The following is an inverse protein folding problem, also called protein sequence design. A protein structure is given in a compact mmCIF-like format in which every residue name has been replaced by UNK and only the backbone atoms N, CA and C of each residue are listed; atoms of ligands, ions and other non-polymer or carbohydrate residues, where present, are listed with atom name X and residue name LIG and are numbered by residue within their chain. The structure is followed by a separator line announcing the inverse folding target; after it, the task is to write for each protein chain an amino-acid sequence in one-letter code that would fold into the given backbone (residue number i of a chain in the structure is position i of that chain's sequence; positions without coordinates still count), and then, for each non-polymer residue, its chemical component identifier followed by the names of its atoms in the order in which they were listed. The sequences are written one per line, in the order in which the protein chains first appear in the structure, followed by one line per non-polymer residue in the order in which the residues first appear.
data_IF_543152135380
#
_entry.id   IF_543152135380
#
_cell.length_a   1.000
_cell.length_b   1.000
_cell.length_c   1.000
_cell.angle_alpha   90.00
_cell.angle_beta   90.00
_cell.angle_gamma   90.00
#
_symmetry.space_group_name_H-M   'P 1'
#
loop_
_entity.id
_entity.type
_entity.pdbx_description
1 polymer ?
#
# COMPACT_ATOMS: atom_id res chain seq x y z
N UNK A 1 -0.20 -2.04 7.65
CA UNK A 1 -0.64 -0.51 7.91
C UNK A 1 -0.91 0.14 9.17
N UNK A 2 0.15 -0.80 10.30
CA UNK A 2 0.41 0.07 12.05
C UNK A 2 1.39 1.26 11.30
N UNK A 3 2.29 0.96 10.42
CA UNK A 3 3.26 2.25 10.02
C UNK A 3 2.88 3.49 10.19
N UNK A 4 1.38 3.85 9.40
CA UNK A 4 0.27 5.09 9.65
C UNK A 4 0.12 5.35 11.07
N UNK A 5 -0.02 4.30 11.93
CA UNK A 5 -0.35 4.98 13.28
C UNK A 5 0.98 5.56 14.11
N UNK A 6 2.06 4.91 13.76
CA UNK A 6 3.13 4.92 14.45
C UNK A 6 4.07 6.77 13.79
N UNK A 7 3.41 6.45 12.73
CA UNK A 7 3.81 7.94 11.66
C UNK A 7 3.17 9.12 12.26
N UNK A 8 1.75 9.30 12.98
CA UNK A 8 0.73 9.69 13.15
C UNK A 8 1.02 10.32 15.16
N UNK A 9 1.77 9.14 15.95
CA UNK A 9 2.52 9.18 17.12
C UNK A 9 3.84 10.50 16.74
N UNK A 10 4.37 9.77 15.94
CA UNK A 10 5.91 10.84 16.13
C UNK A 10 5.68 11.92 15.56
N UNK A 11 4.80 12.73 15.05
CA UNK A 11 4.06 13.68 14.39
C UNK A 11 5.00 14.80 15.25
N UNK A 12 5.20 15.19 16.85
CA UNK A 12 5.90 16.00 17.79
C UNK A 12 6.77 16.12 17.75
N UNK A 13 7.75 14.81 17.18
CA UNK A 13 8.76 14.39 17.64
C UNK A 13 10.06 14.85 16.42
N UNK A 14 11.07 15.30 16.36
CA UNK A 14 12.27 16.14 15.59
C UNK A 14 12.07 14.83 14.35
N UNK A 15 12.60 15.25 13.34
CA UNK A 15 12.10 14.17 12.15
C UNK A 15 13.55 12.58 12.37
N UNK A 16 14.68 12.66 13.28
CA UNK A 16 15.52 11.82 13.16
C UNK A 16 14.67 10.79 13.81
N UNK A 17 13.79 10.97 14.92
CA UNK A 17 13.11 10.31 15.75
C UNK A 17 11.71 9.70 14.94
N UNK A 18 11.13 10.02 13.52
CA UNK A 18 10.18 9.41 12.72
C UNK A 18 10.34 8.42 12.45
N UNK A 19 11.37 6.98 13.50
CA UNK A 19 11.06 5.79 13.12
C UNK A 19 10.87 4.73 14.11
N UNK A 20 10.80 3.85 14.02
CA UNK A 20 10.17 2.66 15.04
C UNK A 20 11.95 1.96 15.87
N UNK A 21 12.21 2.14 16.70
CA UNK A 21 13.11 2.15 17.88
C UNK A 21 13.92 0.46 16.43
N UNK A 22 13.32 -0.56 16.64
CA UNK A 22 13.41 -1.79 15.25
C UNK A 22 12.85 -2.36 14.77
N UNK A 23 12.56 -2.34 13.00
CA UNK A 23 12.06 -3.14 12.40
C UNK A 23 11.12 -4.39 13.19
N UNK A 24 11.05 -5.37 13.91
CA UNK A 24 10.71 -6.43 14.39
C UNK A 24 9.51 -5.87 15.45
N UNK A 25 10.01 -4.40 16.34
CA UNK A 25 8.82 -3.92 16.63
C UNK A 25 7.94 -3.43 16.61
N UNK A 26 7.41 -2.91 15.46
CA UNK A 26 6.64 -1.88 14.98
C UNK A 26 5.36 -3.34 13.74
N UNK A 27 6.40 -4.04 13.50
CA UNK A 27 5.58 -5.61 13.14
C UNK A 27 4.71 -6.55 14.14
N UNK A 28 5.79 -6.72 15.21
CA UNK A 28 4.95 -7.37 16.18
C UNK A 28 4.14 -6.50 17.15
N UNK A 29 3.88 -5.17 16.92
CA UNK A 29 2.74 -4.51 17.51
C UNK A 29 1.66 -4.23 16.31
N UNK A 30 1.73 -4.27 15.17
CA UNK A 30 1.00 -4.53 14.39
C UNK A 30 0.19 -5.81 14.04
N UNK A 31 1.13 -6.64 14.06
CA UNK A 31 0.41 -8.46 14.38
C UNK A 31 -0.29 -8.43 15.71
N UNK A 32 -0.09 -7.87 16.92
CA UNK A 32 -0.88 -8.11 18.13
C UNK A 32 -1.92 -7.22 17.56
N UNK A 33 -2.14 -6.05 17.08
CA UNK A 33 -3.39 -5.58 16.66
C UNK A 33 -4.06 -6.31 16.02
N UNK A 34 -3.87 -6.80 14.53
CA UNK A 34 -4.42 -7.44 13.77
C UNK A 34 -4.91 -9.07 14.10
N UNK A 35 -4.26 -9.58 15.10
CA UNK A 35 -5.07 -10.45 15.59
C UNK A 35 -5.86 -10.56 16.95
N UNK A 36 -5.60 -9.46 17.61
CA UNK A 36 -6.32 -9.04 18.27
C UNK A 36 -8.15 -8.28 17.97
N UNK A 37 -7.99 -7.72 16.67
CA UNK A 37 -9.48 -7.15 15.65
C UNK A 37 -9.69 -8.46 15.18
N UNK A 38 -9.02 -9.32 14.81
CA UNK A 38 -9.40 -11.10 14.10
C UNK A 38 -10.46 -11.97 15.25
N UNK A 39 -11.04 -11.34 16.77
CA UNK A 39 -11.73 -12.08 17.56
C UNK A 39 -12.64 -11.89 16.76
N UNK A 40 -13.75 -13.01 16.66
CA UNK A 40 -14.88 -13.78 15.63
C UNK A 40 -15.91 -12.51 16.37
N UNK A 41 -15.70 -12.05 17.94
CA UNK A 41 -16.87 -10.88 18.36
C UNK A 41 -16.47 -9.58 18.04
N UNK A 42 -15.19 -9.17 17.68
CA UNK A 42 -14.65 -8.35 16.80
C UNK A 42 -14.97 -7.87 15.51
N UNK A 43 -15.44 -9.19 14.72
CA UNK A 43 -15.58 -9.46 13.35
C UNK A 43 -17.35 -9.43 13.36
N UNK A 44 -18.14 -10.02 14.23
CA UNK A 44 -19.17 -10.07 14.15
C UNK A 44 -19.71 -8.46 14.84
N UNK A 45 -19.15 -7.87 15.48
CA UNK A 45 -19.22 -6.27 15.66
C UNK A 45 -19.43 -4.94 14.97
N UNK A 46 -18.65 -5.11 13.56
CA UNK A 46 -18.44 -4.35 12.16
C UNK A 46 -19.22 -4.96 11.55
N UNK A 47 -19.94 -6.20 11.56
CA UNK A 47 -20.62 -6.81 10.63
C UNK A 47 -20.04 -7.25 9.39
N UNK A 48 -18.51 -7.77 9.77
CA UNK A 48 -17.77 -8.87 8.78
C UNK A 48 -18.45 -10.31 8.79
N UNK A 49 -18.97 -10.73 10.23
CA UNK A 49 -19.41 -11.68 10.65
C UNK A 49 -20.90 -11.81 10.69
N UNK A 50 -21.75 -11.86 9.66
CA UNK A 50 -23.75 -11.80 10.78
C UNK A 50 -23.98 -13.32 10.53
N UNK A 51 -24.01 -14.25 9.80
CA UNK A 51 -24.25 -16.07 10.21
C UNK A 51 -22.58 -16.83 10.88
N UNK A 52 -22.04 -16.29 11.45
CA UNK A 52 -20.74 -17.52 12.27
C UNK A 52 -21.03 -17.86 13.30
N UNK A 53 -21.06 -19.21 13.37
CA UNK A 53 -21.22 -20.41 14.39
C UNK A 53 -19.61 -20.46 14.44
N UNK A 54 -19.42 -20.63 15.72
CA UNK A 54 -18.39 -20.68 16.58
C UNK A 54 -17.00 -21.50 15.92
N UNK A 55 -17.89 -22.71 15.10
CA UNK A 55 -17.15 -23.73 14.73
C UNK A 55 -16.58 -23.62 13.22
N UNK A 56 -16.97 -22.69 12.36
CA UNK A 56 -16.53 -22.04 10.83
C UNK A 56 -15.06 -21.72 10.91
N UNK A 57 -14.46 -21.22 12.01
CA UNK A 57 -13.13 -20.92 12.02
C UNK A 57 -12.09 -22.05 11.03
N UNK A 58 -12.30 -23.26 12.00
CA UNK A 58 -11.94 -24.73 11.18
C UNK A 58 -11.80 -24.78 9.97
N UNK A 59 -12.99 -24.81 9.41
CA UNK A 59 -13.37 -25.06 7.47
C UNK A 59 -12.46 -24.32 7.43
N UNK A 60 -12.03 -23.15 6.93
CA UNK A 60 -11.45 -21.79 6.41
C UNK A 60 -9.71 -22.44 6.54
N UNK A 61 -9.39 -23.37 7.81
CA UNK A 61 -7.92 -23.11 7.85
C UNK A 61 -7.68 -25.37 7.43
N UNK A 62 -8.94 -25.68 7.59
CA UNK A 62 -9.11 -27.33 7.45
C UNK A 62 -9.01 -27.26 5.86
N UNK A 63 -9.65 -26.60 5.29
CA UNK A 63 -9.85 -26.45 3.56
C UNK A 63 -8.25 -26.39 3.00
N UNK A 64 -7.78 -25.55 3.51
CA UNK A 64 -6.33 -24.83 3.57
C UNK A 64 -6.24 -24.84 1.72
N UNK A 65 -5.20 -25.54 0.71
CA UNK A 65 -5.23 -24.98 -0.88
C UNK A 65 -6.09 -26.12 -1.20
N UNK A 66 -7.18 -26.99 -0.51
CA UNK A 66 -7.74 -27.80 -1.42
C UNK A 66 -8.94 -28.03 -2.32
N UNK A 67 -9.43 -26.72 -2.08
CA UNK A 67 -10.52 -26.03 -3.15
C UNK A 67 -9.96 -24.24 -3.50
N UNK A 68 -10.84 -24.33 -4.69
CA UNK A 68 -10.48 -22.52 -5.32
C UNK A 68 -10.42 -21.68 -3.54
N UNK A 69 -10.45 -20.59 -3.69
CA UNK A 69 -10.72 -19.88 -3.14
C UNK A 69 -11.66 -19.11 -2.53
N UNK A 70 -12.17 -19.18 -4.16
CA UNK A 70 -13.62 -18.14 -4.68
C UNK A 70 -14.20 -18.71 -4.10
N UNK A 71 -14.55 -20.37 -3.68
CA UNK A 71 -15.63 -21.61 -3.37
C UNK A 71 -15.32 -21.35 -1.80
N UNK A 72 -14.13 -21.00 -0.74
CA UNK A 72 -14.24 -20.81 0.36
C UNK A 72 -14.56 -19.35 0.60
N UNK A 73 -14.69 -18.60 0.05
CA UNK A 73 -14.82 -17.67 0.44
C UNK A 73 -16.77 -17.43 0.11
N UNK A 74 -17.23 -17.94 -0.73
CA UNK A 74 -18.50 -18.10 -0.61
C UNK A 74 -19.02 -18.50 0.18
N UNK A 75 -18.50 -19.97 1.05
CA UNK A 75 -19.31 -20.71 1.93
C UNK A 75 -19.16 -19.85 3.49
N UNK A 76 -17.45 -18.77 3.57
CA UNK A 76 -17.51 -18.19 4.42
C UNK A 76 -18.02 -16.87 4.59
N UNK A 77 -18.59 -15.81 3.22
CA UNK A 77 -18.48 -14.79 3.35
C UNK A 77 -19.94 -14.31 2.45
N UNK A 78 -20.47 -15.41 1.75
CA UNK A 78 -21.63 -15.23 0.73
C UNK A 78 -21.07 -14.82 -0.46
N UNK A 79 -19.85 -14.28 -0.54
CA UNK A 79 -19.48 -13.35 -1.63
C UNK A 79 -18.51 -14.38 -2.37
N UNK A 80 -18.37 -14.47 -3.63
CA UNK A 80 -17.38 -15.23 -4.43
C UNK A 80 -15.99 -13.85 -5.13
N UNK A 81 -16.22 -12.59 -4.77
CA UNK A 81 -15.95 -11.50 -5.00
C UNK A 81 -15.10 -10.82 -4.36
N UNK A 82 -13.61 -10.02 -4.19
CA UNK A 82 -12.78 -9.62 -3.32
C UNK A 82 -13.80 -8.11 -3.18
N UNK A 83 -14.13 -7.66 -2.20
CA UNK A 83 -14.83 -6.32 -1.82
C UNK A 83 -14.30 -5.53 -1.00
N UNK A 84 -13.69 -4.35 -0.95
CA UNK A 84 -13.03 -3.09 -0.71
C UNK A 84 -13.89 -3.09 0.56
N UNK A 85 -15.62 -3.22 0.34
CA UNK A 85 -16.55 -2.96 1.37
C UNK A 85 -16.40 -2.78 2.67
N UNK A 86 -15.87 -4.02 3.09
CA UNK A 86 -15.40 -4.41 4.30
C UNK A 86 -13.94 -3.46 5.23
N UNK A 87 -13.48 -3.27 4.03
CA UNK A 87 -12.39 -2.24 4.43
C UNK A 87 -12.92 -0.85 4.84
N UNK A 88 -13.87 -0.56 3.71
CA UNK A 88 -14.30 1.16 3.69
C UNK A 88 -15.00 1.14 4.62
N UNK A 89 -16.34 0.23 5.30
CA UNK A 89 -16.61 0.24 6.23
C UNK A 89 -15.83 0.00 7.69
N UNK A 90 -14.88 -0.36 7.92
CA UNK A 90 -14.06 -0.61 9.07
C UNK A 90 -13.60 0.88 9.27
N UNK A 91 -12.86 1.53 8.23
CA UNK A 91 -12.47 2.75 8.41
C UNK A 91 -13.19 3.93 7.89
N UNK A 92 -14.40 3.77 7.77
CA UNK A 92 -15.75 4.69 7.84
C UNK A 92 -15.31 5.77 9.07
N UNK A 93 -15.00 5.63 10.46
CA UNK A 93 -14.68 6.49 11.24
C UNK A 93 -13.29 7.14 11.25
N UNK A 94 -12.47 6.45 10.64
CA UNK A 94 -11.28 7.87 9.82
C UNK A 94 -11.54 9.00 9.15
N UNK A 95 -12.16 7.75 7.77
CA UNK A 95 -12.42 8.40 7.24
C UNK A 95 -13.59 9.84 7.38
N UNK A 96 -14.24 10.07 7.96
CA UNK A 96 -15.30 10.52 8.37
C UNK A 96 -14.25 11.98 9.18
N UNK A 97 -13.70 11.58 10.20
CA UNK A 97 -12.80 12.76 11.03
C UNK A 97 -11.46 13.06 9.82
N UNK A 98 -11.14 12.39 9.19
CA UNK A 98 -9.97 12.92 7.97
C UNK A 98 -10.97 14.10 6.93
N UNK A 99 -12.31 13.75 6.44
CA UNK A 99 -12.94 15.07 5.75
C UNK A 99 -13.71 15.47 6.46
N UNK A 100 -13.55 15.67 8.19
CA UNK A 100 -13.70 17.02 8.73
C UNK A 100 -12.08 18.08 8.81
N UNK A 101 -10.98 17.12 8.66
CA UNK A 101 -9.47 18.23 8.80
C UNK A 101 -9.43 18.78 7.46
N UNK A 102 -10.15 18.29 6.33
CA UNK A 102 -9.92 18.83 5.14
C UNK A 102 -11.13 19.89 5.08
N UNK A 103 -12.05 19.83 4.96
CA UNK A 103 -12.86 20.78 5.63
C UNK A 103 -12.87 22.06 6.15
N UNK A 104 -11.83 21.93 7.53
CA UNK A 104 -11.57 22.79 8.02
C UNK A 104 -10.27 23.61 7.40
N UNK A 105 -9.94 23.34 6.52
CA UNK A 105 -9.02 23.92 5.70
C UNK A 105 -7.07 23.11 6.41
N UNK A 106 -7.25 22.75 6.85
CA UNK A 106 -6.16 22.11 7.80
C UNK A 106 -5.21 20.87 6.57
N UNK A 107 -5.87 20.28 5.67
CA UNK A 107 -5.51 19.60 5.05
C UNK A 107 -5.51 19.70 4.00
N UNK A 108 -4.92 19.95 2.69
CA UNK A 108 -4.48 19.85 1.12
C UNK A 108 -4.82 18.68 0.84
N UNK A 109 -5.98 18.23 -0.02
CA UNK A 109 -5.83 16.79 -0.58
C UNK A 109 -5.30 16.66 -1.82
N UNK A 110 -4.19 15.46 -2.13
CA UNK A 110 -4.03 15.14 -3.25
C UNK A 110 -2.56 15.83 -3.38
N UNK A 111 -1.32 15.40 -4.28
CA UNK A 111 -0.20 15.58 -4.63
C UNK A 111 0.47 16.39 -6.06
N UNK A 112 0.69 17.17 -6.11
CA UNK A 112 1.54 18.25 -7.26
C UNK A 112 2.11 17.32 -7.72
N UNK A 113 1.91 16.54 -8.97
CA UNK A 113 3.43 15.88 -9.64
C UNK A 113 4.70 17.08 -9.95
N UNK A 114 5.70 17.32 -8.99
CA UNK A 114 6.60 17.95 -10.05
C UNK A 114 6.79 17.33 -10.96
N UNK A 115 6.81 17.54 -12.92
CA UNK A 115 8.01 16.89 -13.43
C UNK A 115 9.25 17.31 -13.64
N UNK A 116 10.11 17.01 -12.77
CA UNK A 116 11.30 17.09 -13.02
C UNK A 116 12.11 15.62 -13.05
N UNK A 117 10.99 14.89 -13.07
CA UNK A 117 11.93 13.64 -14.01
C UNK A 117 11.75 13.68 -15.64
N UNK A 118 11.05 14.40 -15.79
CA UNK A 118 10.92 14.66 -17.81
C UNK A 118 12.39 15.61 -18.28
N UNK A 119 12.68 16.54 -17.33
CA UNK A 119 13.88 17.08 -17.93
C UNK A 119 15.02 16.42 -18.08
N UNK A 120 15.36 15.03 -17.12
CA UNK A 120 16.66 14.02 -17.23
C UNK A 120 16.97 13.48 -18.26
N UNK A 121 15.90 12.68 -18.35
CA UNK A 121 15.56 12.36 -19.53
C UNK A 121 15.61 12.45 -21.21
N UNK A 122 15.63 14.13 -21.14
CA UNK A 122 15.72 14.40 -22.85
C UNK A 122 16.92 14.96 -22.56
N UNK A 123 17.78 15.61 -21.62
CA UNK A 123 19.20 15.77 -21.47
C UNK A 123 20.07 14.47 -21.37
N UNK A 124 20.12 13.51 -21.34
CA UNK A 124 20.68 12.35 -21.37
C UNK A 124 20.18 12.02 -22.65
N UNK A 125 19.49 12.08 -23.74
CA UNK A 125 19.18 11.63 -24.79
C UNK A 125 19.96 12.27 -25.88
N UNK A 126 19.82 13.80 -25.55
CA UNK A 126 20.67 14.87 -26.29
C UNK A 126 22.27 14.39 -26.30
N UNK A 127 22.91 14.04 -24.88
CA UNK A 127 24.21 13.93 -24.74
C UNK A 127 24.88 12.71 -25.48
N UNK A 128 23.81 11.65 -25.41
CA UNK A 128 24.10 10.42 -26.26
C UNK A 128 24.22 10.14 -27.68
N UNK A 129 22.78 11.41 -28.32
CA UNK A 129 22.73 11.26 -29.83
C UNK A 129 24.05 12.39 -30.50
N UNK A 130 24.46 12.89 -29.74
CA UNK A 130 25.62 14.02 -30.29
C UNK A 130 26.71 12.50 -30.28
N UNK A 131 27.35 12.31 -29.20
CA UNK A 131 27.98 11.34 -29.24
C UNK A 131 27.48 10.17 -29.99
N UNK A 132 27.06 9.77 -30.65
CA UNK A 132 26.33 8.50 -31.02
C UNK A 132 27.12 8.89 -32.87
N UNK A 133 26.59 10.48 -32.96
CA UNK A 133 26.95 11.26 -34.43
C UNK A 133 28.35 11.34 -34.49
N UNK A 134 29.16 11.98 -33.33
CA UNK A 134 30.92 11.98 -33.48
C UNK A 134 31.26 11.24 -33.88
N UNK A 135 30.95 10.02 -33.21
CA UNK A 135 31.74 8.56 -33.33
C UNK A 135 31.48 7.80 -34.54
N UNK A 136 30.30 8.21 -35.58
CA UNK A 136 30.23 7.33 -36.61
C UNK A 136 30.81 8.41 -37.32
N UNK A 137 30.43 9.51 -37.33
CA UNK A 137 32.02 10.71 -37.86
C UNK A 137 33.32 10.23 -38.32
N UNK A 138 33.81 10.07 -36.90
CA UNK A 138 35.02 9.66 -37.20
C UNK A 138 35.25 7.85 -38.11
N UNK A 139 34.58 7.59 -37.62
CA UNK A 139 34.31 6.07 -38.19
C UNK A 139 34.53 5.94 -39.75
N UNK A 140 33.74 6.96 -40.16
CA UNK A 140 33.60 6.90 -41.02
C UNK A 140 34.95 7.56 -42.77
N UNK A 141 35.58 8.86 -41.28
CA UNK A 141 36.69 9.29 -41.52
C UNK A 141 38.02 8.41 -41.84
N UNK A 142 37.82 7.31 -41.00
CA UNK A 142 39.21 6.61 -40.90
C UNK A 142 38.72 5.27 -41.96
N UNK A 143 37.84 5.14 -42.40
CA UNK A 143 37.60 4.57 -43.46
C UNK A 143 37.89 4.86 -45.08
N UNK A 144 37.93 6.07 -44.99
CA UNK A 144 38.50 6.92 -46.35
C UNK A 144 39.53 7.92 -46.55
N UNK A 145 40.97 6.78 -46.12
CA UNK A 145 42.05 7.24 -45.54
C UNK A 145 42.98 6.23 -45.64
N UNK A 146 42.59 4.72 -46.31
CA UNK A 146 43.35 3.26 -46.59
C UNK A 146 43.07 2.85 -47.74
#
# INVERSE_FOLDING_TARGET
MDHIQYYLQYKSLPFRFHRSPHGAFSEAIGDAIALTKMSPTHLKRIGLLENYSGCDKTILLELGSSKPWEDILEEFAGVRTFSAKSCLRYFKPLQDYLAELVEQGQLKVGWTCNNKSTSIREELFRRNFLLFIFMNFILSFSFFYL
#
